data_IF_382853444950
#
_entry.id   IF_382853444950
#
_cell.length_a   1.000
_cell.length_b   1.000
_cell.length_c   1.000
_cell.angle_alpha   90.00
_cell.angle_beta   90.00
_cell.angle_gamma   90.00
#
_symmetry.space_group_name_H-M   'P 1'
#
loop_
_entity.id
_entity.type
_entity.pdbx_description
1 polymer ?
#
# COMPACT_ATOMS: atom_id res chain seq x y z
N UNK A 1 -8.75 -51.96 44.02
CA UNK A 1 -9.95 -51.52 44.96
C UNK A 1 -9.91 -50.36 45.34
N UNK A 2 -10.82 -49.42 45.06
CA UNK A 2 -11.24 -47.61 45.68
C UNK A 2 -10.09 -46.83 45.88
N UNK A 3 -10.29 -45.63 44.99
CA UNK A 3 -11.46 -44.76 45.10
C UNK A 3 -10.78 -43.34 44.29
N UNK A 4 -12.53 -43.54 43.91
CA UNK A 4 -12.71 -41.90 43.39
C UNK A 4 -12.21 -40.78 44.41
N UNK A 5 -12.23 -39.39 43.38
CA UNK A 5 -12.84 -38.37 44.14
C UNK A 5 -12.09 -36.94 43.07
N UNK A 6 -13.58 -36.23 42.39
CA UNK A 6 -13.51 -35.32 42.14
C UNK A 6 -13.95 -34.24 42.67
N UNK A 7 -14.32 -32.85 42.15
CA UNK A 7 -13.78 -31.96 41.78
C UNK A 7 -12.90 -30.09 42.31
N UNK A 8 -12.43 -30.12 41.49
CA UNK A 8 -12.54 -28.21 42.09
C UNK A 8 -11.95 -27.58 40.75
N UNK A 9 -13.34 -26.95 40.21
CA UNK A 9 -13.67 -25.90 39.02
C UNK A 9 -12.64 -24.42 39.34
N UNK A 10 -12.03 -24.23 38.64
CA UNK A 10 -11.69 -22.96 38.03
C UNK A 10 -11.26 -22.52 36.96
N UNK A 11 -12.77 -21.39 36.98
CA UNK A 11 -12.92 -20.85 35.47
C UNK A 11 -11.86 -19.85 35.24
N UNK A 12 -12.08 -19.63 33.85
CA UNK A 12 -11.89 -18.35 33.05
C UNK A 12 -10.07 -17.95 32.71
N UNK A 13 -9.92 -17.69 31.60
CA UNK A 13 -8.62 -17.44 31.28
C UNK A 13 -8.78 -17.70 29.47
N UNK A 14 -9.88 -16.98 28.62
CA UNK A 14 -9.79 -16.96 27.57
C UNK A 14 -9.04 -15.64 26.61
N UNK A 15 -7.79 -16.07 26.94
CA UNK A 15 -6.81 -15.39 25.84
C UNK A 15 -7.42 -14.85 24.29
N UNK A 16 -8.35 -14.02 24.12
CA UNK A 16 -8.59 -13.98 22.98
C UNK A 16 -6.91 -12.54 22.37
N UNK A 17 -6.62 -13.96 21.72
CA UNK A 17 -4.97 -13.26 20.80
C UNK A 17 -5.86 -12.60 19.78
N UNK A 18 -5.79 -11.59 19.99
CA UNK A 18 -6.01 -10.68 18.50
C UNK A 18 -4.97 -10.42 18.15
N UNK A 19 -5.11 -12.04 16.67
CA UNK A 19 -4.25 -11.30 15.99
C UNK A 19 -4.52 -10.52 14.62
N UNK A 20 -3.47 -9.20 15.36
CA UNK A 20 -3.42 -8.22 14.20
C UNK A 20 -3.06 -8.87 13.44
N UNK A 21 -3.68 -9.32 12.23
CA UNK A 21 -3.51 -9.65 10.82
C UNK A 21 -2.32 -8.74 10.10
N UNK A 22 -1.27 -8.49 10.32
CA UNK A 22 -0.44 -7.33 9.55
C UNK A 22 0.04 -8.01 7.63
N UNK A 23 -1.57 -7.86 7.14
CA UNK A 23 -1.41 -8.29 5.77
C UNK A 23 -0.15 -8.41 5.24
N UNK A 24 0.77 -9.18 5.20
CA UNK A 24 2.05 -8.56 4.35
C UNK A 24 1.89 -8.61 3.11
N UNK A 25 1.42 -7.54 2.32
CA UNK A 25 0.90 -6.95 1.24
C UNK A 25 2.22 -6.47 0.02
N UNK A 26 2.96 -7.99 0.50
CA UNK A 26 4.52 -7.72 -0.25
C UNK A 26 4.51 -8.47 -1.58
N UNK A 27 3.22 -8.72 -1.78
CA UNK A 27 2.88 -9.43 -3.20
C UNK A 27 2.77 -9.03 -4.30
N UNK A 28 2.99 -9.21 -6.01
CA UNK A 28 2.94 -8.53 -6.78
C UNK A 28 0.99 -8.25 -7.54
N UNK A 29 1.34 -7.07 -7.87
CA UNK A 29 0.05 -6.86 -8.17
C UNK A 29 -1.07 -7.53 -8.79
N UNK A 30 -0.61 -8.14 -9.92
CA UNK A 30 -1.38 -9.40 -10.90
C UNK A 30 -0.40 -10.36 -10.40
N UNK A 31 -0.99 -11.27 -9.60
CA UNK A 31 -0.50 -12.86 -9.55
C UNK A 31 -1.08 -13.73 -10.76
N UNK A 32 0.43 -14.31 -10.77
CA UNK A 32 0.61 -15.65 -12.06
C UNK A 32 -0.53 -16.61 -11.64
N UNK A 33 -1.05 -16.68 -12.86
CA UNK A 33 -1.82 -18.57 -12.71
C UNK A 33 -3.41 -17.65 -12.02
N UNK A 34 -3.46 -16.53 -11.95
CA UNK A 34 -5.10 -16.17 -11.06
C UNK A 34 -6.03 -15.52 -12.60
N UNK A 35 -7.07 -15.53 -12.73
CA UNK A 35 -7.64 -15.32 -13.58
C UNK A 35 -7.66 -14.07 -13.72
N UNK A 36 -7.55 -13.18 -15.22
CA UNK A 36 -7.13 -11.52 -15.20
C UNK A 36 -8.41 -10.74 -14.81
N UNK A 37 -9.66 -11.10 -14.91
CA UNK A 37 -10.78 -10.55 -14.44
C UNK A 37 -11.14 -10.39 -13.18
N UNK A 38 -10.49 -11.35 -12.81
CA UNK A 38 -10.71 -11.46 -11.08
C UNK A 38 -9.73 -10.54 -10.37
N UNK A 39 -8.96 -10.41 -11.06
CA UNK A 39 -7.56 -9.10 -10.20
C UNK A 39 -8.03 -8.04 -11.00
N UNK A 40 -8.63 -7.56 -11.75
CA UNK A 40 -8.97 -6.40 -12.22
C UNK A 40 -10.12 -5.87 -11.51
N UNK A 41 -11.66 -7.06 -11.26
CA UNK A 41 -12.04 -6.75 -10.20
C UNK A 41 -11.35 -6.02 -9.05
N UNK A 42 -10.33 -7.02 -8.14
CA UNK A 42 -9.97 -6.88 -7.02
C UNK A 42 -9.01 -5.65 -7.08
N UNK A 43 -8.47 -5.08 -7.78
CA UNK A 43 -7.54 -3.49 -8.41
C UNK A 43 -8.66 -2.59 -7.78
N UNK A 44 -9.84 -2.44 -8.85
CA UNK A 44 -10.29 -1.73 -8.69
C UNK A 44 -11.11 -1.35 -7.39
N UNK A 45 -11.57 -2.66 -6.66
CA UNK A 45 -12.15 -2.07 -5.04
C UNK A 45 -11.30 -1.47 -4.47
N UNK A 46 -9.83 -2.14 -4.73
CA UNK A 46 -8.98 -1.43 -3.80
C UNK A 46 -8.66 -0.04 -4.14
N UNK A 47 -8.49 0.29 -5.47
CA UNK A 47 -7.99 2.23 -5.70
C UNK A 47 -9.68 2.72 -5.11
N UNK A 48 -10.98 2.10 -4.95
CA UNK A 48 -11.66 2.62 -4.47
C UNK A 48 -11.98 2.78 -2.88
N UNK A 49 -11.20 1.78 -2.05
CA UNK A 49 -11.71 2.29 -0.84
C UNK A 49 -10.99 3.31 -0.21
N UNK A 50 -9.83 4.01 -0.78
CA UNK A 50 -9.00 5.08 -0.30
C UNK A 50 -7.82 4.84 0.59
N UNK A 51 -7.62 3.84 1.28
CA UNK A 51 -7.00 3.32 2.07
C UNK A 51 -5.35 2.80 0.90
N UNK A 52 -6.21 1.60 0.47
CA UNK A 52 -4.59 0.91 0.16
C UNK A 52 -3.85 1.58 -0.93
N UNK A 53 -4.10 2.22 -1.14
CA UNK A 53 -2.95 3.24 -2.34
C UNK A 53 -3.37 4.98 -2.27
N UNK A 54 -3.40 4.94 -0.69
CA UNK A 54 -3.67 6.24 -0.12
C UNK A 54 -2.56 7.50 -0.93
N UNK A 55 -1.41 7.07 -0.83
CA UNK A 55 0.08 8.02 -1.49
C UNK A 55 -0.07 8.21 -2.70
N UNK A 56 -1.21 7.25 -3.47
CA UNK A 56 -1.50 7.35 -5.01
C UNK A 56 -1.59 8.55 -5.88
N UNK A 57 -0.91 9.80 -6.67
CA UNK A 57 -1.46 10.56 -7.09
C UNK A 57 -2.09 10.81 -8.02
N UNK A 58 -2.92 11.78 -8.10
CA UNK A 58 -3.90 11.93 -8.88
C UNK A 58 -3.38 11.31 -10.83
N UNK A 59 -2.26 12.08 -11.02
CA UNK A 59 -1.94 11.73 -12.51
C UNK A 59 -1.72 9.83 -12.54
N UNK A 60 -1.18 9.75 -11.25
CA UNK A 60 -1.02 8.23 -11.50
C UNK A 60 -2.26 7.06 -11.50
N UNK A 61 -3.25 7.66 -10.50
CA UNK A 61 -4.29 6.93 -10.97
C UNK A 61 -5.37 7.24 -11.87
N UNK A 62 -4.87 8.20 -12.86
CA UNK A 62 -5.86 8.33 -14.50
C UNK A 62 -4.92 7.19 -15.08
N UNK A 63 -3.39 7.27 -14.85
CA UNK A 63 -2.68 6.54 -15.80
C UNK A 63 -3.23 4.97 -15.20
N UNK A 64 -3.28 4.17 -14.37
CA UNK A 64 -3.80 3.16 -13.48
C UNK A 64 -5.46 2.92 -14.10
N UNK A 65 -6.02 3.63 -14.09
CA UNK A 65 -7.49 3.75 -14.44
C UNK A 65 -7.30 3.57 -15.69
N UNK A 66 -6.72 4.16 -16.72
CA UNK A 66 -6.64 4.11 -17.92
C UNK A 66 -6.35 2.54 -18.72
N UNK A 67 -4.72 2.08 -17.88
CA UNK A 67 -4.39 0.78 -18.33
C UNK A 67 -5.99 -0.57 -17.79
N UNK A 68 -6.25 -0.03 -16.65
CA UNK A 68 -7.41 -0.89 -16.85
C UNK A 68 -8.64 -0.99 -17.37
N UNK A 69 -8.76 0.36 -17.83
CA UNK A 69 -10.01 -0.11 -18.94
C UNK A 69 -9.68 -0.37 -20.05
N UNK A 70 -8.18 -0.51 -20.42
CA UNK A 70 -7.56 -1.37 -21.73
C UNK A 70 -7.54 -2.57 -21.63
N UNK A 71 -7.39 -3.12 -20.64
CA UNK A 71 -7.20 -4.72 -19.70
C UNK A 71 -8.69 -4.99 -20.01
N UNK A 72 -9.28 -4.51 -19.46
CA UNK A 72 -10.68 -4.80 -19.81
C UNK A 72 -11.48 -5.27 -21.13
N UNK A 73 -11.30 -4.30 -21.74
CA UNK A 73 -11.69 -4.45 -23.51
C UNK A 73 -11.00 -5.68 -23.65
N UNK A 74 -9.61 -5.74 -23.89
CA UNK A 74 -8.31 -6.72 -24.18
C UNK A 74 -9.28 -8.48 -23.68
N UNK A 75 -9.82 -8.48 -22.27
CA UNK A 75 -10.65 -9.91 -21.89
C UNK A 75 -11.90 -9.89 -22.18
N UNK A 76 -12.55 -8.79 -22.18
CA UNK A 76 -13.91 -8.99 -22.71
C UNK A 76 -13.64 -9.68 -24.52
N UNK A 77 -12.86 -9.32 -25.19
CA UNK A 77 -13.04 -9.08 -26.46
C UNK A 77 -12.12 -10.81 -26.60
N UNK A 78 -11.35 -11.22 -25.62
CA UNK A 78 -10.57 -11.99 -25.84
C UNK A 78 -10.41 -13.08 -25.10
N UNK A 79 -11.42 -13.73 -23.86
CA UNK A 79 -12.07 -14.37 -23.21
C UNK A 79 -10.90 -15.40 -22.45
N UNK A 80 -10.02 -15.44 -23.11
CA UNK A 80 -9.09 -16.73 -23.53
C UNK A 80 -7.81 -16.07 -24.02
N UNK A 81 -6.48 -16.03 -23.41
CA UNK A 81 -5.37 -15.48 -23.64
C UNK A 81 -4.96 -16.37 -24.90
N UNK A 82 -5.23 -17.41 -25.11
CA UNK A 82 -4.66 -18.41 -26.23
C UNK A 82 -5.41 -17.98 -27.40
N UNK A 83 -6.26 -17.00 -27.78
CA UNK A 83 -7.04 -16.53 -28.74
C UNK A 83 -6.79 -15.35 -28.85
N UNK A 84 -6.09 -14.43 -28.06
CA UNK A 84 -5.24 -13.27 -27.93
C UNK A 84 -4.14 -13.17 -29.24
N UNK A 85 -4.71 -12.18 -30.38
CA UNK A 85 -3.11 -12.05 -31.68
C UNK A 85 -2.49 -11.38 -30.47
N UNK A 86 -0.71 -12.03 -31.01
CA UNK A 86 0.10 -11.64 -30.79
C UNK A 86 0.55 -10.34 -29.92
N UNK A 87 0.38 -8.49 -31.07
CA UNK A 87 -0.24 -7.36 -30.71
C UNK A 87 -0.87 -7.62 -29.23
N UNK A 88 -2.07 -7.75 -29.54
CA UNK A 88 -2.91 -7.65 -28.09
C UNK A 88 -2.60 -8.49 -26.99
N UNK A 89 -1.92 -9.36 -26.73
CA UNK A 89 -1.25 -9.92 -26.01
C UNK A 89 0.12 -8.94 -25.01
N UNK A 90 0.63 -8.46 -26.10
CA UNK A 90 1.74 -7.73 -26.07
C UNK A 90 1.42 -6.61 -25.32
N UNK A 91 0.49 -5.24 -25.76
CA UNK A 91 -0.49 -4.38 -24.79
C UNK A 91 -0.93 -5.25 -23.70
N UNK A 92 -1.25 -6.43 -23.61
CA UNK A 92 -2.14 -6.75 -21.97
C UNK A 92 -0.93 -6.91 -21.51
N UNK A 93 0.34 -7.19 -21.56
CA UNK A 93 1.71 -7.76 -20.69
C UNK A 93 2.17 -5.68 -20.42
N UNK A 94 2.18 -4.53 -21.65
CA UNK A 94 2.69 -3.54 -21.18
C UNK A 94 1.85 -2.73 -20.17
N UNK A 95 0.16 -3.12 -20.07
CA UNK A 95 -0.62 -2.54 -19.58
C UNK A 95 -0.19 -3.01 -18.05
N UNK A 96 -0.23 -4.31 -18.02
CA UNK A 96 -0.38 -4.89 -16.27
C UNK A 96 1.46 -4.55 -16.23
N UNK A 97 2.09 -4.35 -16.14
CA UNK A 97 3.58 -3.51 -16.14
C UNK A 97 3.27 -2.26 -15.72
N UNK A 98 2.69 -1.15 -15.82
CA UNK A 98 2.34 -0.07 -15.82
C UNK A 98 1.80 -0.28 -14.18
N UNK A 99 0.58 -1.27 -14.74
CA UNK A 99 0.17 -1.28 -13.46
C UNK A 99 0.69 -1.58 -11.90
N UNK A 100 1.31 -2.71 -12.57
CA UNK A 100 2.26 -3.61 -11.43
C UNK A 100 3.37 -2.64 -10.72
N UNK A 101 3.73 -2.07 -11.34
CA UNK A 101 4.62 -0.57 -10.79
C UNK A 101 4.48 0.35 -10.42
N UNK A 102 2.93 0.82 -10.75
CA UNK A 102 2.98 1.82 -9.92
C UNK A 102 1.76 1.92 -8.42
N UNK A 103 1.15 0.65 -8.75
CA UNK A 103 0.74 0.40 -7.21
C UNK A 103 1.47 -0.54 -6.24
N UNK A 104 2.55 -0.95 -7.11
CA UNK A 104 3.92 -1.35 -6.05
C UNK A 104 4.66 -0.14 -5.49
N UNK A 105 4.76 0.85 -5.86
CA UNK A 105 5.13 1.86 -5.97
C UNK A 105 4.91 2.37 -4.59
N UNK A 106 3.29 2.95 -5.07
CA UNK A 106 2.48 3.12 -4.13
C UNK A 106 2.40 2.56 -2.86
N UNK A 107 2.52 0.92 -2.67
CA UNK A 107 2.28 0.57 -1.74
C UNK A 107 3.84 0.58 -0.73
N UNK A 108 5.07 0.77 -1.38
CA UNK A 108 6.52 1.20 -0.70
C UNK A 108 6.24 2.46 0.20
N UNK A 109 5.35 3.76 -1.31
CA UNK A 109 5.04 5.01 -0.04
C UNK A 109 4.38 4.91 1.32
N UNK A 110 3.12 4.13 0.85
CA UNK A 110 2.07 3.99 2.07
C UNK A 110 2.39 3.40 3.23
N UNK A 111 3.94 2.81 3.42
CA UNK A 111 4.66 1.77 4.03
C UNK A 111 4.87 2.78 5.27
N UNK A 112 4.08 2.50 6.72
CA UNK A 112 4.36 3.33 8.05
C UNK A 112 6.13 3.33 8.45
N UNK A 113 6.34 4.31 8.90
CA UNK A 113 7.58 4.38 9.60
C UNK A 113 7.41 4.77 11.17
N UNK A 114 7.54 4.18 11.93
CA UNK A 114 7.17 4.90 13.44
C UNK A 114 8.59 4.75 14.40
N UNK A 115 8.67 6.14 14.52
CA UNK A 115 10.13 6.41 15.47
C UNK A 115 9.88 6.81 16.59
N UNK A 116 10.79 6.89 17.67
CA UNK A 116 11.08 7.37 18.92
C UNK A 116 11.43 8.44 19.46
N UNK A 117 10.58 9.36 18.95
CA UNK A 117 11.95 11.06 19.16
C UNK A 117 11.46 11.91 20.44
N UNK A 118 11.99 12.10 20.93
CA UNK A 118 12.06 13.57 22.39
C UNK A 118 11.62 14.33 21.12
N UNK A 119 10.83 15.02 22.06
CA UNK A 119 10.31 16.65 21.45
C UNK A 119 11.55 18.01 22.33
N UNK A 120 11.50 18.34 21.11
CA UNK A 120 12.65 19.61 21.60
C UNK A 120 12.14 20.43 22.64
N UNK A 121 12.53 20.60 23.53
CA UNK A 121 12.32 21.58 24.56
C UNK A 121 11.81 20.25 26.14
N UNK A 122 11.96 18.78 25.72
CA UNK A 122 11.23 18.35 26.63
C UNK A 122 11.99 16.79 26.66
N UNK A 123 12.12 16.13 27.55
CA UNK A 123 12.82 14.78 27.90
C UNK A 123 11.53 13.49 27.43
N UNK A 124 10.69 13.98 27.56
CA UNK A 124 9.51 13.45 27.44
C UNK A 124 9.53 12.16 25.80
N UNK A 125 9.55 10.85 25.71
CA UNK A 125 9.97 10.17 24.20
C UNK A 125 8.16 10.16 24.11
N UNK A 126 8.56 10.23 22.69
CA UNK A 126 6.69 10.48 21.87
C UNK A 126 7.26 9.54 20.79
N UNK A 127 5.98 8.65 20.35
CA UNK A 127 6.09 7.79 18.94
C UNK A 127 5.31 8.51 18.16
N UNK A 128 6.15 8.70 16.86
CA UNK A 128 5.21 9.13 15.92
C UNK A 128 5.33 7.94 14.71
N UNK A 129 4.27 8.00 13.86
CA UNK A 129 4.42 7.35 13.19
C UNK A 129 4.11 8.29 11.64
N UNK A 130 4.16 7.49 10.53
CA UNK A 130 4.31 8.80 9.24
C UNK A 130 4.57 7.77 8.07
N UNK A 131 4.26 7.81 7.15
CA UNK A 131 4.35 7.16 5.79
C UNK A 131 5.44 7.38 4.99
N UNK A 132 6.40 6.43 4.55
CA UNK A 132 7.70 6.96 3.57
C UNK A 132 7.23 7.79 2.89
N UNK A 133 6.17 7.88 2.16
CA UNK A 133 5.77 9.49 1.31
C UNK A 133 5.77 10.87 1.92
N UNK A 134 5.22 10.62 3.26
CA UNK A 134 4.86 11.78 3.99
C UNK A 134 5.99 12.13 4.76
N UNK A 135 7.31 11.31 5.24
CA UNK A 135 8.33 11.37 5.42
C UNK A 135 9.46 12.55 4.42
N UNK A 136 9.58 11.89 3.28
CA UNK A 136 9.78 12.25 1.84
C UNK A 136 9.55 13.70 2.19
N UNK A 137 8.00 14.53 2.20
CA UNK A 137 7.33 15.60 2.05
C UNK A 137 7.98 16.67 2.84
N UNK A 138 8.02 15.84 4.07
CA UNK A 138 8.76 16.72 5.28
C UNK A 138 9.95 17.09 4.96
N UNK A 139 10.82 16.48 4.98
CA UNK A 139 12.04 16.40 4.62
C UNK A 139 12.26 17.54 3.53
N UNK A 140 11.74 17.48 2.24
CA UNK A 140 11.82 18.02 0.86
C UNK A 140 11.36 19.40 1.15
N UNK A 141 9.97 20.08 2.16
CA UNK A 141 9.22 21.03 2.80
C UNK A 141 10.81 21.86 3.40
N UNK A 142 11.17 21.02 4.68
CA UNK A 142 12.18 21.91 5.57
C UNK A 142 13.70 21.88 4.40
N UNK A 143 14.27 21.37 3.72
CA UNK A 143 15.29 22.18 2.58
C UNK A 143 14.74 23.47 1.52
N UNK A 144 13.33 23.32 1.21
CA UNK A 144 12.94 23.89 0.66
C UNK A 144 12.51 25.70 1.67
N UNK A 145 11.89 25.89 2.70
CA UNK A 145 12.07 26.60 3.75
C UNK A 145 13.73 27.23 4.30
N UNK A 146 14.72 26.18 4.44
CA UNK A 146 15.89 27.09 5.01
C UNK A 146 16.38 27.33 3.64
N UNK A 147 16.46 26.35 2.56
CA UNK A 147 16.72 27.89 1.31
C UNK A 147 16.40 29.15 1.13
N UNK A 148 14.98 29.08 1.12
CA UNK A 148 14.34 30.44 1.15
C UNK A 148 14.85 31.67 2.08
N UNK A 149 15.07 31.28 3.85
CA UNK A 149 15.45 31.86 4.34
C UNK A 149 16.98 32.34 4.76
N UNK A 150 17.58 31.38 4.16
CA UNK A 150 19.02 31.97 3.30
C UNK A 150 19.05 32.67 2.56
N UNK A 151 18.37 32.36 1.26
CA UNK A 151 18.25 34.04 0.37
C UNK A 151 17.61 35.08 0.94
N UNK A 152 16.63 34.64 1.44
CA UNK A 152 15.76 35.73 2.19
C UNK A 152 17.02 36.85 3.08
N UNK A 153 17.68 36.32 4.01
CA UNK A 153 19.02 36.63 4.91
C UNK A 153 20.19 37.33 4.31
N UNK A 154 20.57 36.61 2.67
CA UNK A 154 21.17 37.36 1.95
C UNK A 154 21.13 38.81 1.16
N UNK A 155 19.87 38.84 1.15
CA UNK A 155 19.20 40.73 1.18
C UNK A 155 18.77 41.11 1.74
N UNK A 156 19.12 40.93 3.38
CA UNK A 156 18.83 41.93 4.20
C UNK A 156 20.08 42.30 4.87
N UNK A 157 21.33 42.10 3.88
CA UNK A 157 22.88 42.47 4.58
C UNK A 157 23.68 43.28 3.40
#
# INVERSE_FOLDING_TARGET
>A
MKSLLLPALLFSGLALAATASASKQGGEVFASGKPLQQQLERIEVELNDGETYSELTMADRSRVREALVRLRAAVEQYPNRDLMPERVRTDVINDQQVVNTVLTQSREDSRLICQREKATGSNRHTTQCMTVAERARQKDKAQRDMGQAQRVGKFVN
#
